data_IF_375514011872
#
_entry.id   IF_375514011872
#
_cell.length_a   1.000
_cell.length_b   1.000
_cell.length_c   1.000
_cell.angle_alpha   90.00
_cell.angle_beta   90.00
_cell.angle_gamma   90.00
#
_symmetry.space_group_name_H-M   'P 1'
#
loop_
_entity.id
_entity.type
_entity.pdbx_description
1 polymer ?
#
# COMPACT_ATOMS: atom_id res chain seq x y z
N UNK A 1 29.56 -7.68 6.86
CA UNK A 1 28.86 -6.91 6.45
C UNK A 1 27.91 -7.14 5.39
N UNK A 2 26.97 -8.13 5.13
CA UNK A 2 25.97 -7.61 4.18
C UNK A 2 25.72 -6.47 3.68
N UNK A 3 25.98 -5.56 2.93
CA UNK A 3 25.07 -4.08 2.40
C UNK A 3 23.58 -4.68 2.22
N UNK A 4 22.94 -3.20 3.06
CA UNK A 4 21.50 -3.30 3.06
C UNK A 4 21.03 -3.08 1.69
N UNK A 5 19.86 -3.25 1.05
CA UNK A 5 19.78 -3.61 -0.36
C UNK A 5 19.08 -2.37 -0.66
N UNK A 6 17.76 -1.92 0.71
CA UNK A 6 17.53 -0.95 1.33
C UNK A 6 17.99 0.02 2.51
N UNK A 7 18.09 1.32 2.01
CA UNK A 7 18.85 2.13 3.39
C UNK A 7 17.18 2.42 4.13
N UNK A 8 16.94 2.62 5.22
CA UNK A 8 15.86 3.12 5.83
C UNK A 8 15.37 4.76 5.08
N UNK A 9 16.07 5.44 4.41
CA UNK A 9 15.97 6.76 4.11
C UNK A 9 14.57 6.02 2.90
N UNK A 10 15.64 5.12 1.68
CA UNK A 10 14.67 4.85 0.46
C UNK A 10 13.93 4.26 1.22
N UNK A 11 13.73 3.26 2.55
CA UNK A 11 12.59 2.74 2.68
C UNK A 11 11.70 4.03 2.65
N UNK A 12 11.60 5.12 3.36
CA UNK A 12 10.74 6.09 3.71
C UNK A 12 10.19 6.24 2.42
N UNK A 13 11.09 6.76 1.29
CA UNK A 13 10.89 7.57 -0.03
C UNK A 13 10.21 6.56 -0.20
N UNK A 14 10.48 5.13 -0.46
CA UNK A 14 9.29 4.51 -1.08
C UNK A 14 7.85 4.09 -0.67
N UNK A 15 7.97 4.84 0.99
CA UNK A 15 6.48 4.49 1.34
C UNK A 15 5.47 6.25 0.89
N UNK A 16 6.45 7.47 0.86
CA UNK A 16 6.39 8.48 0.52
C UNK A 16 5.82 8.43 -1.01
N UNK A 17 6.25 8.02 -2.26
CA UNK A 17 5.93 7.44 -3.61
C UNK A 17 4.23 7.28 -3.18
N UNK A 18 4.27 5.73 -2.41
CA UNK A 18 3.48 4.80 -2.92
C UNK A 18 2.57 5.89 -1.89
N UNK A 19 2.00 6.36 -0.49
CA UNK A 19 1.20 7.04 0.00
C UNK A 19 0.64 8.32 -1.02
N UNK A 20 1.68 9.29 -1.79
CA UNK A 20 0.97 10.07 -2.55
C UNK A 20 0.21 9.38 -3.82
N UNK A 21 0.33 8.33 -4.40
CA UNK A 21 -0.51 7.47 -5.25
C UNK A 21 -1.80 7.35 -4.48
N UNK A 22 -1.69 6.65 -3.34
CA UNK A 22 -2.80 5.95 -2.99
C UNK A 22 -3.60 7.28 -2.16
N UNK A 23 -3.28 8.38 -2.05
CA UNK A 23 -4.15 9.55 -1.78
C UNK A 23 -4.56 10.37 -2.08
N UNK A 24 -3.74 10.57 -3.62
CA UNK A 24 -4.54 10.97 -4.58
C UNK A 24 -5.22 10.03 -5.28
N UNK A 25 -5.19 9.17 -5.91
CA UNK A 25 -6.05 7.93 -6.27
C UNK A 25 -7.54 8.06 -5.24
N UNK A 26 -7.19 7.84 -4.15
CA UNK A 26 -8.58 8.00 -3.42
C UNK A 26 -9.45 9.04 -3.29
N UNK A 27 -8.46 10.85 -3.69
CA UNK A 27 -9.65 11.36 -4.30
C UNK A 27 -10.51 11.42 -5.82
N UNK A 28 -9.51 11.11 -6.67
CA UNK A 28 -9.69 11.17 -8.32
C UNK A 28 -10.79 10.08 -8.45
N UNK A 29 -10.65 8.76 -7.93
CA UNK A 29 -11.97 7.87 -8.07
C UNK A 29 -13.16 7.86 -8.00
N UNK A 30 -13.76 9.18 -6.93
CA UNK A 30 -14.85 9.42 -6.55
C UNK A 30 -15.92 10.17 -7.19
N UNK A 31 -14.44 11.22 -8.56
CA UNK A 31 -14.97 12.19 -9.29
C UNK A 31 -16.06 11.49 -10.25
N UNK A 32 -16.82 12.21 -10.71
CA UNK A 32 -17.70 12.04 -12.10
C UNK A 32 -17.51 12.98 -13.55
N UNK A 33 -17.39 12.93 -14.24
CA UNK A 33 -16.95 11.65 -15.20
C UNK A 33 -15.37 11.53 -15.13
N UNK A 34 -14.91 10.82 -14.51
CA UNK A 34 -13.68 9.91 -14.02
C UNK A 34 -12.93 8.39 -14.27
N UNK A 35 -12.62 8.27 -15.26
CA UNK A 35 -12.62 6.63 -15.46
C UNK A 35 -11.83 5.95 -13.99
N UNK A 36 -12.60 5.12 -13.69
CA UNK A 36 -12.58 3.45 -12.84
C UNK A 36 -11.15 3.30 -12.88
N UNK A 37 -10.35 2.32 -11.86
CA UNK A 37 -9.74 1.70 -12.02
C UNK A 37 -9.91 0.44 -11.95
N UNK A 38 -8.75 -0.90 -12.05
CA UNK A 38 -8.98 -2.10 -11.93
C UNK A 38 -8.17 -2.30 -10.98
N UNK A 39 -9.09 -2.17 -9.60
CA UNK A 39 -8.67 -3.37 -8.16
C UNK A 39 -8.81 -4.71 -8.11
N UNK A 40 -9.74 -4.81 -7.80
CA UNK A 40 -10.72 -5.66 -7.08
C UNK A 40 -11.04 -6.81 -8.32
N UNK A 41 -11.40 -6.17 -9.19
CA UNK A 41 -11.72 -6.75 -10.27
C UNK A 41 -11.08 -6.07 -11.57
N UNK A 42 -11.85 -6.79 -12.32
CA UNK A 42 -11.30 -6.20 -14.27
C UNK A 42 -12.32 -6.10 -14.96
N UNK A 43 -12.67 -4.75 -14.89
CA UNK A 43 -13.77 -4.44 -15.79
C UNK A 43 -12.93 -4.04 -17.36
N UNK A 44 -13.61 -4.72 -18.44
CA UNK A 44 -12.99 -4.21 -19.77
C UNK A 44 -13.48 -2.71 -20.51
N UNK A 45 -14.22 -2.52 -19.47
CA UNK A 45 -15.17 -1.04 -19.96
C UNK A 45 -14.14 0.18 -19.41
N UNK A 46 -13.61 0.29 -18.20
CA UNK A 46 -12.62 1.39 -17.76
C UNK A 46 -11.22 1.19 -18.44
N UNK A 47 -11.12 0.30 -18.97
CA UNK A 47 -10.14 0.13 -20.03
C UNK A 47 -10.50 0.68 -21.16
N UNK A 48 -11.32 0.03 -21.99
CA UNK A 48 -11.60 1.30 -23.24
C UNK A 48 -12.42 2.70 -22.99
N UNK A 49 -12.55 2.85 -21.41
CA UNK A 49 -12.65 4.17 -21.41
C UNK A 49 -10.89 5.14 -21.17
N UNK A 50 -10.81 4.56 -20.60
CA UNK A 50 -9.12 5.31 -20.44
C UNK A 50 -8.74 5.39 -21.54
N UNK A 51 -7.89 3.91 -22.47
CA UNK A 51 -8.24 4.09 -24.15
C UNK A 51 -8.98 5.48 -24.75
N UNK A 52 -10.08 5.63 -24.80
CA UNK A 52 -10.66 6.60 -25.22
C UNK A 52 -10.14 8.14 -24.48
N UNK A 53 -9.47 8.28 -23.18
CA UNK A 53 -9.18 9.31 -22.68
C UNK A 53 -7.30 9.66 -23.10
N UNK A 54 -7.33 8.63 -23.38
CA UNK A 54 -5.64 8.58 -23.65
C UNK A 54 -5.15 9.14 -25.65
N UNK A 55 -6.15 9.18 -25.92
CA UNK A 55 -6.68 9.44 -27.25
C UNK A 55 -7.34 10.86 -27.98
N UNK A 56 -7.86 11.34 -26.21
CA UNK A 56 -8.67 12.86 -26.48
C UNK A 56 -7.92 13.83 -25.71
N UNK A 57 -6.74 14.49 -26.38
CA UNK A 57 -5.98 15.39 -26.29
C UNK A 57 -6.32 16.40 -25.53
N UNK A 58 -7.18 16.73 -25.32
CA UNK A 58 -7.73 17.99 -25.17
C UNK A 58 -8.99 17.97 -23.52
N UNK A 59 -8.70 16.82 -23.12
CA UNK A 59 -9.76 16.43 -21.84
C UNK A 59 -8.85 17.03 -20.93
N UNK A 60 -9.63 18.02 -20.22
CA UNK A 60 -9.54 18.96 -18.72
C UNK A 60 -8.99 18.31 -17.77
N UNK A 61 -9.87 16.93 -17.57
CA UNK A 61 -10.15 16.13 -16.63
C UNK A 61 -8.71 14.84 -16.85
N UNK A 62 -7.91 14.70 -17.95
CA UNK A 62 -6.84 13.96 -18.18
C UNK A 62 -5.86 13.33 -17.07
N UNK A 63 -5.42 14.86 -16.08
CA UNK A 63 -4.62 14.12 -14.99
C UNK A 63 -5.53 13.61 -14.00
N UNK A 64 -6.61 13.75 -13.47
CA UNK A 64 -7.42 13.09 -12.92
C UNK A 64 -7.48 11.45 -13.29
N UNK A 65 -8.02 11.04 -14.45
CA UNK A 65 -7.77 10.07 -15.10
C UNK A 65 -6.60 9.16 -15.23
N UNK A 66 -5.57 9.68 -14.94
CA UNK A 66 -4.14 9.41 -14.74
C UNK A 66 -4.09 8.69 -13.31
N UNK A 67 -4.55 9.66 -12.40
CA UNK A 67 -4.49 9.24 -11.06
C UNK A 67 -5.66 7.96 -10.71
N UNK A 68 -7.16 8.53 -11.36
CA UNK A 68 -7.88 7.37 -11.01
C UNK A 68 -7.36 6.07 -11.31
N UNK A 69 -6.89 5.77 -12.56
CA UNK A 69 -6.40 4.41 -13.42
C UNK A 69 -5.25 4.16 -12.74
N UNK A 70 -4.76 4.31 -12.44
CA UNK A 70 -3.10 4.36 -11.93
C UNK A 70 -2.59 4.31 -10.49
N UNK A 71 -3.42 5.26 -9.68
CA UNK A 71 -3.31 5.66 -9.00
C UNK A 71 -2.92 4.33 -7.61
N UNK A 72 -4.08 3.58 -7.84
CA UNK A 72 -3.97 2.48 -6.88
C UNK A 72 -3.01 1.83 -6.94
N UNK A 73 -2.42 1.45 -8.13
CA UNK A 73 -1.30 0.34 -8.13
C UNK A 73 -0.11 0.93 -7.51
N UNK A 74 0.03 1.56 -6.62
CA UNK A 74 1.16 1.40 -5.64
C UNK A 74 0.68 1.36 -4.19
N UNK A 75 -0.17 0.50 -3.69
CA UNK A 75 -0.41 -0.31 -2.36
C UNK A 75 0.35 -1.54 -2.57
N UNK A 76 0.75 -2.25 -3.61
CA UNK A 76 1.84 -3.09 -3.76
C UNK A 76 3.11 -2.93 -3.07
N UNK A 77 3.46 -1.87 -2.87
CA UNK A 77 4.77 -1.15 -2.37
C UNK A 77 4.68 -1.34 -1.16
N UNK A 78 3.38 -0.97 -0.17
CA UNK A 78 3.47 -1.41 1.07
C UNK A 78 3.48 -2.90 1.38
N UNK A 79 2.79 -3.72 0.27
CA UNK A 79 3.00 -4.88 1.06
C UNK A 79 4.56 -5.91 0.51
N UNK A 80 5.20 -5.44 -0.25
CA UNK A 80 6.30 -5.89 -0.37
C UNK A 80 7.11 -4.90 0.40
N UNK A 81 7.64 -3.57 1.16
CA UNK A 81 8.01 -3.08 2.03
C UNK A 81 7.70 -3.20 3.57
N UNK A 82 6.38 -4.01 3.84
CA UNK A 82 6.00 -5.30 4.63
C UNK A 82 7.34 -6.50 4.90
N UNK A 83 6.44 -7.17 3.66
CA UNK A 83 7.46 -8.04 3.55
C UNK A 83 9.29 -8.66 3.50
N UNK A 84 9.85 -7.52 3.13
CA UNK A 84 11.35 -6.56 3.37
C UNK A 84 11.19 -6.18 4.72
N UNK A 85 10.82 -5.67 5.55
CA UNK A 85 11.14 -5.41 7.10
C UNK A 85 11.08 -5.89 7.93
N UNK A 86 9.74 -7.22 7.73
CA UNK A 86 9.79 -8.31 8.38
C UNK A 86 10.45 -9.07 8.36
N UNK A 87 11.31 -9.94 6.70
CA UNK A 87 12.38 -10.82 6.48
C UNK A 87 13.99 -10.12 6.75
N UNK A 88 14.43 -9.15 6.83
CA UNK A 88 15.19 -8.14 7.48
C UNK A 88 15.31 -8.08 8.86
N UNK A 89 14.18 -7.84 9.48
CA UNK A 89 14.27 -7.63 11.07
C UNK A 89 14.11 -9.43 12.03
N UNK A 90 13.74 -10.14 10.96
CA UNK A 90 13.18 -11.46 11.85
C UNK A 90 14.22 -12.81 11.42
N UNK A 91 14.99 -12.05 9.91
CA UNK A 91 15.81 -13.68 9.94
C UNK A 91 17.06 -13.45 9.27
N UNK A 92 17.06 -11.69 8.85
CA UNK A 92 19.18 -11.51 8.19
C UNK A 92 19.53 -10.80 9.71
N UNK A 93 19.07 -10.41 10.71
CA UNK A 93 20.06 -10.04 12.17
C UNK A 93 20.84 -10.97 12.68
N UNK A 94 21.19 -12.26 12.17
CA UNK A 94 21.87 -12.94 12.86
C UNK A 94 23.62 -12.41 12.60
N UNK A 95 23.27 -12.07 11.87
CA UNK A 95 25.08 -11.86 11.48
C UNK A 95 25.62 -10.57 12.71
N UNK A 96 25.30 -10.36 13.80
CA UNK A 96 25.46 -9.28 14.83
C UNK A 96 26.42 -11.02 16.24
N UNK A 97 27.67 -9.95 16.26
CA UNK A 97 28.58 -11.10 16.75
C UNK A 97 27.99 -11.48 17.93
N UNK A 98 28.25 -12.68 18.80
CA UNK A 98 27.34 -13.82 19.70
C UNK A 98 27.12 -12.64 21.18
N UNK A 99 28.08 -11.61 21.23
CA UNK A 99 27.77 -10.96 22.41
C UNK A 99 26.72 -9.76 22.57
N UNK A 100 26.69 -9.61 21.27
CA UNK A 100 24.97 -8.24 21.62
C UNK A 100 23.95 -8.74 21.06
N UNK A 101 23.73 -10.55 20.70
CA UNK A 101 22.56 -10.83 20.29
C UNK A 101 21.76 -11.08 21.61
N UNK A 102 20.19 -10.22 21.45
CA UNK A 102 19.52 -10.03 22.24
C UNK A 102 18.65 -11.70 22.08
N UNK A 103 19.08 -12.73 23.02
CA UNK A 103 19.00 -13.76 23.45
C UNK A 103 17.23 -13.73 22.58
N UNK A 104 16.13 -12.86 22.41
CA UNK A 104 14.46 -12.89 22.33
C UNK A 104 14.02 -12.66 21.22
N UNK A 105 15.18 -13.09 20.15
CA UNK A 105 14.37 -13.02 18.89
C UNK A 105 14.30 -14.74 18.13
N UNK A 106 15.03 -15.51 18.97
CA UNK A 106 15.22 -17.50 17.96
C UNK A 106 14.21 -17.15 18.80
N UNK A 107 13.52 -17.32 19.94
CA UNK A 107 12.19 -18.37 19.71
C UNK A 107 10.91 -17.50 20.19
N UNK A 108 10.81 -16.44 19.50
CA UNK A 108 9.47 -15.99 19.50
C UNK A 108 8.04 -16.49 19.47
N UNK A 109 7.15 -17.01 20.40
CA UNK A 109 6.02 -17.66 19.99
C UNK A 109 5.36 -16.59 19.12
N UNK A 110 4.28 -17.47 18.33
CA UNK A 110 3.55 -17.25 17.13
C UNK A 110 2.59 -16.59 17.52
N UNK A 111 2.23 -16.46 19.00
CA UNK A 111 1.22 -15.54 19.34
C UNK A 111 1.31 -14.68 19.88
N UNK A 112 2.50 -14.56 20.13
CA UNK A 112 3.36 -13.16 20.67
C UNK A 112 3.85 -12.29 19.75
N UNK A 113 3.87 -12.51 18.71
CA UNK A 113 3.89 -12.03 17.33
C UNK A 113 2.91 -11.78 16.46
N UNK A 114 1.90 -12.52 16.21
CA UNK A 114 0.69 -11.98 15.70
C UNK A 114 0.26 -10.93 16.59
N UNK A 115 -0.02 -10.91 18.26
CA UNK A 115 -0.53 -9.67 19.18
C UNK A 115 0.30 -8.44 18.85
N UNK A 116 1.78 -8.93 18.70
CA UNK A 116 2.36 -7.55 18.42
C UNK A 116 1.87 -7.09 17.50
N UNK A 117 1.77 -7.47 16.17
CA UNK A 117 1.67 -6.68 15.10
C UNK A 117 0.19 -6.60 15.23
N UNK A 118 -0.39 -7.12 15.49
CA UNK A 118 -1.87 -6.30 15.76
C UNK A 118 -2.12 -5.45 16.37
N UNK A 119 -1.84 -5.39 17.47
CA UNK A 119 -1.41 -4.03 18.46
C UNK A 119 -1.38 -2.55 18.09
N UNK A 120 -0.09 -3.14 17.18
CA UNK A 120 0.58 -2.36 16.00
C UNK A 120 -0.83 -1.46 15.06
N UNK A 121 -1.21 -2.39 14.52
CA UNK A 121 -2.13 -2.34 12.96
C UNK A 121 -3.16 -1.27 13.66
N UNK A 122 -3.72 -2.04 15.13
CA UNK A 122 -4.88 -1.42 16.11
C UNK A 122 -4.29 0.34 16.47
N UNK A 123 -3.32 0.02 17.02
CA UNK A 123 -2.87 1.43 17.16
C UNK A 123 -2.88 2.55 16.08
N UNK A 124 -2.45 2.19 14.75
CA UNK A 124 -2.51 3.06 13.82
C UNK A 124 -3.96 3.58 13.16
N UNK A 125 -4.94 2.15 13.01
CA UNK A 125 -6.02 2.85 13.00
C UNK A 125 -7.08 2.93 13.78
N UNK A 126 -6.64 3.13 14.61
CA UNK A 126 -8.48 3.20 15.81
C UNK A 126 -8.44 5.17 15.73
N UNK A 127 -7.53 5.90 15.83
CA UNK A 127 -7.45 7.14 15.95
C UNK A 127 -8.40 8.10 14.55
N UNK A 128 -7.62 7.58 13.43
CA UNK A 128 -8.49 7.55 12.05
C UNK A 128 -10.06 6.65 12.51
N UNK A 129 -10.04 5.92 12.44
CA UNK A 129 -11.54 5.08 12.80
C UNK A 129 -12.40 5.96 13.65
N UNK A 130 -12.18 6.07 14.76
CA UNK A 130 -12.52 7.23 15.46
C UNK A 130 -13.33 8.71 14.81
N UNK A 131 -12.00 9.36 14.88
CA UNK A 131 -12.60 10.71 13.82
C UNK A 131 -13.25 10.25 12.72
N UNK A 132 -13.19 9.62 11.80
CA UNK A 132 -13.89 9.21 10.56
C UNK A 132 -15.39 8.51 10.71
N UNK A 133 -15.80 8.03 11.51
CA UNK A 133 -17.18 7.64 12.35
C UNK A 133 -17.69 9.21 12.72
N UNK A 134 -16.80 9.57 13.64
CA UNK A 134 -17.58 11.30 14.37
C UNK A 134 -17.71 12.04 13.46
N UNK A 135 -17.37 12.42 12.22
CA UNK A 135 -17.32 13.25 10.71
C UNK A 135 -18.79 12.53 10.16
N UNK A 136 -18.29 10.92 9.92
CA UNK A 136 -19.35 10.82 9.53
C UNK A 136 -20.97 10.38 9.56
N UNK A 137 -21.14 10.52 10.88
CA UNK A 137 -21.94 10.56 11.42
C UNK A 137 -22.73 12.02 11.56
N UNK A 138 -22.00 12.97 11.12
CA UNK A 138 -22.68 14.50 11.40
C UNK A 138 -22.74 14.99 9.92
N UNK A 139 -22.11 14.20 8.80
CA UNK A 139 -21.87 15.11 7.38
C UNK A 139 -23.59 14.31 6.39
N UNK A 140 -23.63 14.56 5.31
CA UNK A 140 -24.66 13.83 4.66
C UNK A 140 -24.20 12.66 4.00
N UNK A 141 -25.08 11.56 3.73
CA UNK A 141 -24.59 10.54 3.52
C UNK A 141 -23.88 9.66 4.30
N UNK A 142 -24.46 9.49 5.58
CA UNK A 142 -23.58 8.88 6.71
C UNK A 142 -23.59 7.57 6.26
N UNK A 143 -22.40 6.60 6.47
CA UNK A 143 -22.92 5.18 6.43
C UNK A 143 -23.29 4.28 7.69
N UNK A 144 -24.17 3.30 7.17
CA UNK A 144 -25.00 2.50 8.50
C UNK A 144 -23.85 1.22 8.86
N UNK A 145 -22.99 1.27 10.19
CA UNK A 145 -22.28 0.88 10.57
C UNK A 145 -23.26 -0.14 11.47
N UNK A 146 -23.44 -1.70 10.86
CA UNK A 146 -23.74 -2.82 11.63
C UNK A 146 -22.68 -3.42 12.98
N UNK A 147 -23.15 -3.83 13.69
CA UNK A 147 -22.64 -4.40 14.86
C UNK A 147 -21.33 -5.02 14.18
N UNK A 148 -21.60 -6.16 13.66
CA UNK A 148 -20.94 -6.65 13.61
C UNK A 148 -19.45 -6.15 12.43
N UNK A 149 -19.89 -5.16 11.61
CA UNK A 149 -18.56 -4.43 10.99
C UNK A 149 -17.56 -3.70 11.34
N UNK A 150 -18.34 -3.11 12.94
CA UNK A 150 -17.49 -2.50 13.81
C UNK A 150 -16.69 -3.79 14.76
N UNK A 151 -17.06 -5.00 15.07
CA UNK A 151 -16.92 -5.93 15.64
C UNK A 151 -15.25 -6.22 14.38
N UNK A 152 -15.83 -6.32 13.35
CA UNK A 152 -14.84 -6.75 12.44
C UNK A 152 -13.72 -6.07 12.45
N UNK A 153 -13.34 -4.71 12.26
CA UNK A 153 -13.05 -4.02 12.10
C UNK A 153 -12.29 -3.41 12.91
N UNK A 154 -12.72 -3.74 14.53
CA UNK A 154 -11.76 -3.84 15.92
C UNK A 154 -10.57 -4.99 15.86
N UNK A 155 -11.36 -5.87 15.30
CA UNK A 155 -10.47 -7.32 14.96
C UNK A 155 -9.57 -7.54 14.00
N UNK A 156 -9.61 -6.40 13.44
CA UNK A 156 -9.11 -6.23 11.94
C UNK A 156 -9.36 -8.11 11.27
N UNK A 157 -10.35 -8.47 11.28
CA UNK A 157 -11.08 -9.20 10.32
C UNK A 157 -12.23 -9.13 9.36
N UNK A 158 -12.47 -7.84 9.09
CA UNK A 158 -13.67 -7.16 8.25
C UNK A 158 -13.48 -7.87 6.75
N UNK A 159 -12.15 -8.11 6.39
CA UNK A 159 -11.89 -8.93 4.60
C UNK A 159 -12.58 -9.97 4.77
N UNK A 160 -12.87 -10.71 6.07
CA UNK A 160 -13.00 -12.22 5.87
C UNK A 160 -14.81 -12.20 5.44
N UNK A 161 -15.36 -11.69 5.83
CA UNK A 161 -16.78 -11.50 6.24
C UNK A 161 -17.41 -11.43 4.51
N UNK A 162 -18.42 -11.53 4.33
CA UNK A 162 -18.97 -11.26 2.82
C UNK A 162 -19.06 -9.91 2.47
N UNK A 163 -19.43 -9.89 1.32
CA UNK A 163 -19.47 -8.05 0.70
C UNK A 163 -18.49 -7.03 1.63
N UNK A 164 -16.95 -7.54 1.30
CA UNK A 164 -16.16 -6.44 2.12
C UNK A 164 -16.03 -5.16 1.77
N UNK A 165 -16.60 -4.74 0.32
CA UNK A 165 -15.99 -3.31 -0.46
C UNK A 165 -18.08 -3.01 0.33
N UNK A 166 -18.64 -3.80 0.65
CA UNK A 166 -20.32 -2.46 1.46
C UNK A 166 -19.83 -2.51 2.60
N UNK A 167 -19.27 -3.41 3.43
CA UNK A 167 -18.64 -3.38 5.14
C UNK A 167 -17.85 -2.66 5.22
N UNK A 168 -16.59 -2.64 4.54
CA UNK A 168 -15.38 -1.91 5.26
C UNK A 168 -15.61 -0.09 4.77
N UNK A 169 -15.71 0.66 6.24
CA UNK A 169 -15.70 1.89 5.73
C UNK A 169 -14.75 2.81 7.33
N UNK A 170 -14.10 3.60 6.59
CA UNK A 170 -14.03 4.11 5.35
C UNK A 170 -12.91 2.97 4.76
N UNK A 171 -13.19 3.10 3.37
CA UNK A 171 -12.66 2.20 2.19
C UNK A 171 -12.20 1.77 2.47
N UNK A 172 -10.61 2.50 2.17
CA UNK A 172 -8.77 2.37 2.57
C UNK A 172 -8.54 1.45 3.98
N UNK A 173 -9.36 1.40 4.97
CA UNK A 173 -9.30 0.51 5.93
C UNK A 173 -9.21 -1.08 5.98
N UNK A 174 -9.80 -1.31 4.56
CA UNK A 174 -9.29 -3.00 4.33
C UNK A 174 -7.67 -3.58 4.25
N UNK A 175 -6.80 -2.23 4.31
CA UNK A 175 -5.46 -2.53 3.90
C UNK A 175 -4.81 -3.31 5.55
N UNK A 176 -5.90 -2.74 6.71
CA UNK A 176 -5.61 -3.00 8.08
C UNK A 176 -6.26 -5.19 8.37
N UNK A 177 -6.76 -5.13 7.91
CA UNK A 177 -7.44 -6.74 7.58
C UNK A 177 -6.19 -7.46 6.79
N UNK A 178 -6.13 -6.65 5.68
CA UNK A 178 -5.15 -7.48 5.17
C UNK A 178 -3.95 -7.76 5.13
N UNK A 179 -3.25 -6.77 5.90
CA UNK A 179 -1.76 -6.89 6.29
C UNK A 179 -1.73 -7.57 7.90
N UNK A 180 -3.05 -8.12 8.58
CA UNK A 180 -2.84 -8.57 9.83
C UNK A 180 -3.21 -10.03 9.26
N UNK A 181 -3.24 -10.26 7.86
CA UNK A 181 -3.26 -11.67 7.14
C UNK A 181 -1.81 -12.13 6.54
N UNK A 182 -1.44 -11.08 6.23
CA UNK A 182 -0.17 -11.30 6.00
C UNK A 182 1.44 -11.76 6.97
N UNK A 183 0.76 -10.64 8.55
CA UNK A 183 1.37 -11.17 9.15
C UNK A 183 1.33 -12.63 9.73
N UNK A 184 0.19 -13.42 9.66
CA UNK A 184 -0.23 -14.52 9.99
C UNK A 184 0.16 -15.34 8.48
N UNK A 185 -0.07 -15.22 7.72
CA UNK A 185 0.86 -16.00 6.54
C UNK A 185 2.47 -15.98 6.74
N UNK A 186 3.11 -14.78 6.92
CA UNK A 186 4.78 -14.48 6.68
C UNK A 186 4.83 -15.60 8.01
N UNK A 187 4.52 -15.57 9.12
CA UNK A 187 5.16 -16.64 10.11
C UNK A 187 4.69 -17.90 10.38
N UNK A 188 3.62 -18.30 9.47
CA UNK A 188 3.76 -19.89 9.57
C UNK A 188 3.84 -20.79 8.30
N UNK A 189 4.08 -19.47 7.10
CA UNK A 189 3.82 -20.53 5.94
C UNK A 189 5.54 -19.85 5.85
N UNK A 190 5.56 -18.64 5.81
CA UNK A 190 7.04 -18.28 4.97
C UNK A 190 8.47 -17.78 5.78
N UNK A 191 8.23 -17.80 6.99
CA UNK A 191 9.45 -17.63 7.99
C UNK A 191 10.39 -18.75 8.18
N UNK A 192 11.81 -18.50 7.65
CA UNK A 192 12.68 -19.46 7.82
C UNK A 192 11.98 -20.61 6.26
N UNK A 193 11.26 -20.64 5.63
CA UNK A 193 10.53 -21.48 4.97
C UNK A 193 12.19 -21.32 4.14
N UNK A 194 11.94 -22.84 2.78
CA UNK A 194 12.93 -22.59 1.77
C UNK A 194 12.13 -21.75 0.98
N UNK A 195 12.72 -21.07 -0.14
CA UNK A 195 12.56 -19.85 -0.83
C UNK A 195 11.05 -20.67 -2.06
N UNK A 196 10.81 -21.80 -2.39
CA UNK A 196 9.92 -22.69 -3.26
C UNK A 196 8.79 -22.66 -2.45
N UNK A 197 8.98 -22.60 -1.04
CA UNK A 197 7.76 -22.44 -0.61
C UNK A 197 6.79 -21.29 -0.78
N UNK A 198 7.80 -20.43 -0.75
CA UNK A 198 7.08 -18.34 -1.31
C UNK A 198 6.59 -18.90 -2.67
N UNK A 199 7.53 -19.25 -3.83
CA UNK A 199 7.28 -19.25 -4.94
C UNK A 199 5.70 -20.25 -5.27
N UNK A 200 6.07 -21.19 -4.80
CA UNK A 200 4.12 -21.98 -4.83
C UNK A 200 3.18 -21.08 -4.21
N UNK A 201 3.82 -20.33 -2.96
CA UNK A 201 2.17 -19.47 -2.06
C UNK A 201 1.85 -18.59 -3.07
N UNK A 202 2.93 -17.82 -4.29
CA UNK A 202 2.83 -16.95 -5.39
C UNK A 202 1.94 -17.65 -6.12
N UNK A 203 2.51 -19.16 -6.65
CA UNK A 203 1.44 -19.09 -7.72
C UNK A 203 -0.30 -20.11 -7.31
N UNK A 204 -0.22 -20.53 -6.58
CA UNK A 204 -1.66 -21.00 -6.02
C UNK A 204 -1.84 -19.54 -5.97
N UNK A 205 -1.91 -18.38 -5.27
CA UNK A 205 -2.51 -17.32 -4.90
C UNK A 205 -3.04 -16.67 -6.33
N UNK A 206 -1.61 -16.38 -7.38
CA UNK A 206 -2.22 -16.44 -8.66
C UNK A 206 -3.24 -17.48 -9.80
N UNK A 207 -3.08 -18.63 -9.50
CA UNK A 207 -4.48 -19.61 -10.15
C UNK A 207 -5.40 -19.35 -9.37
N UNK A 208 -5.47 -19.55 -8.48
CA UNK A 208 -7.02 -19.10 -7.31
C UNK A 208 -7.62 -17.50 -8.22
N UNK A 209 -7.06 -16.33 -8.57
CA UNK A 209 -7.52 -15.73 -8.75
C UNK A 209 -7.86 -15.58 -10.57
N UNK A 210 -6.39 -16.20 -11.50
CA UNK A 210 -6.67 -16.55 -12.58
C UNK A 210 -8.18 -17.75 -12.84
N UNK A 211 -8.86 -18.56 -12.34
CA UNK A 211 -9.51 -18.98 -11.98
C UNK A 211 -10.94 -18.52 -12.10
N UNK A 212 -11.16 -17.63 -11.70
CA UNK A 212 -12.15 -16.45 -11.19
C UNK A 212 -12.69 -16.16 -12.66
N UNK A 213 -13.81 -15.38 -12.41
CA UNK A 213 -14.33 -14.71 -13.58
C UNK A 213 -14.10 -13.56 -13.04
N UNK A 214 -13.42 -11.97 -14.33
CA UNK A 214 -12.65 -10.81 -14.14
C UNK A 214 -13.72 -9.80 -13.33
N UNK A 215 -14.92 -9.96 -13.54
CA UNK A 215 -15.80 -8.90 -13.43
C UNK A 215 -16.55 -9.56 -11.99
N UNK A 216 -16.21 -11.19 -11.20
CA UNK A 216 -16.68 -11.79 -10.96
C UNK A 216 -16.63 -11.24 -9.05
N UNK A 217 -17.60 -11.45 -8.53
CA UNK A 217 -18.25 -11.21 -6.51
C UNK A 217 -16.34 -12.35 -6.42
N UNK A 218 -16.01 -13.40 -6.72
CA UNK A 218 -15.55 -14.19 -6.36
C UNK A 218 -13.96 -13.78 -6.22
N UNK A 219 -13.30 -13.03 -7.28
CA UNK A 219 -12.43 -12.18 -7.26
C UNK A 219 -12.47 -10.94 -6.44
N UNK A 220 -13.32 -10.37 -6.80
CA UNK A 220 -13.19 -9.17 -5.42
C UNK A 220 -12.83 -9.61 -4.17
N UNK A 221 -13.74 -10.92 -3.85
CA UNK A 221 -13.15 -11.29 -2.46
C UNK A 221 -12.01 -12.13 -1.79
N UNK A 222 -11.08 -12.42 -3.12
CA UNK A 222 -9.97 -13.23 -2.92
C UNK A 222 -8.91 -11.51 -2.73
N UNK A 223 -9.33 -10.69 -3.62
CA UNK A 223 -8.30 -9.62 -3.66
C UNK A 223 -8.46 -8.37 -2.63
N UNK A 224 -9.50 -8.54 -1.92
CA UNK A 224 -9.52 -8.14 -0.42
C UNK A 224 -8.88 -8.84 0.76
N UNK A 225 -8.27 -10.27 0.29
CA UNK A 225 -7.68 -10.78 1.02
C UNK A 225 -6.02 -11.06 1.02
N UNK A 226 -5.41 -11.87 1.32
CA UNK A 226 -3.51 -12.26 1.16
C UNK A 226 -3.60 -12.50 0.01
N UNK A 227 -4.54 -13.59 -0.64
CA UNK A 227 -4.64 -14.23 -1.60
C UNK A 227 -4.09 -13.22 -3.22
N UNK A 228 -4.81 -12.24 -3.29
CA UNK A 228 -4.80 -10.90 -3.84
C UNK A 228 -3.26 -10.50 -4.11
N UNK A 229 -2.63 -10.07 -2.44
CA UNK A 229 -1.93 -9.24 -2.63
C UNK A 229 -0.53 -10.14 -2.06
N UNK A 230 -0.36 -11.23 -2.10
CA UNK A 230 1.08 -12.70 -2.09
C UNK A 230 1.95 -12.11 -3.11
N UNK A 231 1.52 -11.66 -4.39
CA UNK A 231 2.92 -11.71 -5.29
C UNK A 231 3.66 -10.71 -5.22
N UNK A 232 3.42 -9.52 -4.75
CA UNK A 232 4.58 -8.19 -3.99
C UNK A 232 4.83 -8.34 -2.83
N UNK A 233 3.79 -8.79 -2.02
CA UNK A 233 4.39 -9.74 -0.45
C UNK A 233 5.43 -10.62 -0.74
N UNK A 234 5.37 -11.78 -1.34
CA UNK A 234 5.97 -12.66 -1.68
C UNK A 234 7.94 -12.69 -2.67
N UNK A 235 7.43 -11.47 -3.10
CA UNK A 235 8.42 -10.23 -3.45
C UNK A 235 9.28 -10.03 -2.95
N UNK A 236 8.53 -9.42 -1.96
CA UNK A 236 9.44 -8.59 -0.64
C UNK A 236 10.60 -9.63 0.11
N UNK A 237 9.83 -10.76 0.49
CA UNK A 237 10.48 -11.95 1.04
C UNK A 237 11.86 -12.06 -0.03
N UNK A 238 11.33 -12.69 -0.91
CA UNK A 238 12.68 -13.08 -1.99
C UNK A 238 13.45 -11.66 -2.36
N UNK A 239 12.85 -10.93 -2.08
CA UNK A 239 14.35 -9.71 -2.69
C UNK A 239 14.92 -9.48 -1.67
N UNK A 240 14.65 -9.22 0.05
CA UNK A 240 15.61 -9.29 1.51
C UNK A 240 16.44 -10.43 1.37
N UNK A 241 15.75 -12.12 0.79
CA UNK A 241 16.84 -12.76 0.98
C UNK A 241 18.00 -13.12 -0.31
N UNK A 242 17.25 -12.51 -1.20
CA UNK A 242 18.19 -13.52 -2.46
C UNK A 242 19.02 -12.46 -3.48
N UNK A 243 18.03 -10.93 -2.91
CA UNK A 243 18.76 -10.13 -4.23
C UNK A 243 20.31 -9.52 -3.79
N UNK A 244 20.66 -9.23 -4.72
CA UNK A 244 22.47 -8.45 -4.46
C UNK A 244 22.27 -6.89 -5.51
N UNK A 245 23.19 -5.94 -5.04
CA UNK A 245 22.74 -4.47 -5.51
C UNK A 245 23.36 -4.27 -6.94
N UNK A 246 22.30 -3.73 -7.33
CA UNK A 246 22.05 -3.83 -8.64
C UNK A 246 23.13 -2.30 -8.64
N UNK A 247 23.62 -1.98 -10.29
CA UNK A 247 23.96 -1.00 -10.91
C UNK A 247 23.55 -0.03 -11.42
N UNK A 248 23.55 0.99 -11.42
CA UNK A 248 22.91 2.47 -11.64
C UNK A 248 21.89 2.24 -13.38
N UNK A 249 22.93 1.67 -14.24
CA UNK A 249 22.13 1.01 -15.45
C UNK A 249 21.33 -0.09 -15.50
N UNK A 250 21.42 -0.69 -14.89
CA UNK A 250 20.16 -1.56 -14.81
C UNK A 250 19.39 -1.45 -13.50
N UNK A 251 19.45 -0.73 -12.83
CA UNK A 251 18.04 0.48 -12.45
C UNK A 251 17.36 1.37 -13.53
N UNK A 252 18.29 1.60 -14.28
CA UNK A 252 17.48 2.81 -15.35
C UNK A 252 16.81 1.76 -16.48
N UNK A 253 17.20 0.45 -16.46
CA UNK A 253 16.78 -0.04 -17.70
C UNK A 253 15.46 -0.67 -16.96
N UNK A 254 15.80 -1.28 -15.94
CA UNK A 254 14.25 -1.97 -15.17
C UNK A 254 13.33 -0.82 -15.13
N UNK A 255 13.48 0.41 -14.32
CA UNK A 255 12.93 1.49 -14.54
C UNK A 255 11.84 1.95 -15.63
N UNK A 256 12.48 1.70 -16.87
CA UNK A 256 12.19 2.13 -18.11
C UNK A 256 10.97 1.01 -18.55
N UNK A 257 11.75 -0.39 -18.39
CA UNK A 257 10.93 -1.60 -18.92
C UNK A 257 9.73 -1.95 -17.92
N UNK A 258 10.21 -1.08 -16.92
CA UNK A 258 8.55 -1.69 -15.94
C UNK A 258 7.78 -0.77 -15.95
N UNK A 259 7.76 0.82 -16.26
CA UNK A 259 6.76 1.47 -16.82
C UNK A 259 5.90 0.84 -18.04
N UNK A 260 6.73 0.66 -18.79
CA UNK A 260 5.87 -0.18 -20.31
C UNK A 260 5.20 -0.99 -19.45
N UNK A 261 5.80 -2.14 -19.39
CA UNK A 261 4.96 -2.93 -18.44
C UNK A 261 3.28 -2.40 -17.40
N UNK A 262 3.70 -1.84 -17.30
CA UNK A 262 3.42 -1.33 -16.01
C UNK A 262 1.74 -1.22 -17.12
N UNK A 263 1.91 -0.23 -18.18
CA UNK A 263 1.08 0.15 -19.05
C UNK A 263 0.50 -1.34 -19.98
N UNK A 264 1.23 -1.58 -20.60
CA UNK A 264 0.77 -2.55 -21.38
C UNK A 264 0.03 -3.78 -20.99
N UNK A 265 0.38 -4.08 -19.59
CA UNK A 265 -0.38 -5.31 -18.93
C UNK A 265 -1.44 -4.70 -18.19
N UNK A 266 -1.82 -3.47 -17.98
CA UNK A 266 -2.85 -2.81 -17.68
C UNK A 266 -4.38 -3.34 -18.47
N UNK A 267 -3.58 -3.20 -19.85
CA UNK A 267 -4.94 -3.61 -20.75
C UNK A 267 -5.26 -4.77 -21.08
N UNK A 268 -4.90 -5.57 -20.07
CA UNK A 268 -4.49 -7.28 -20.51
C UNK A 268 -5.54 -7.91 -19.43
N UNK A 269 -6.30 -8.59 -19.12
CA UNK A 269 -6.49 -9.17 -18.19
C UNK A 269 -5.77 -10.21 -17.42
N UNK A 270 -5.22 -11.21 -18.16
CA UNK A 270 -3.61 -12.10 -17.50
C UNK A 270 -2.81 -11.58 -17.25
N UNK A 271 -2.57 -10.51 -18.04
CA UNK A 271 -1.12 -9.90 -17.45
C UNK A 271 -1.40 -8.93 -16.11
N UNK A 272 -2.47 -8.32 -16.17
CA UNK A 272 -3.05 -7.64 -15.38
C UNK A 272 -2.47 -7.99 -13.92
N UNK A 273 -2.45 -8.99 -13.36
CA UNK A 273 -1.85 -9.87 -12.40
C UNK A 273 -1.03 -9.58 -12.02
N UNK A 274 0.14 -9.06 -13.07
CA UNK A 274 1.32 -9.13 -12.73
C UNK A 274 1.99 -7.57 -12.80
N UNK A 275 1.22 -7.00 -12.84
CA UNK A 275 1.21 -5.27 -12.55
C UNK A 275 1.57 -4.92 -11.34
N UNK A 276 1.28 -5.63 -9.95
CA UNK A 276 1.83 -5.04 -8.77
C UNK A 276 3.60 -5.66 -8.33
N UNK A 277 4.00 -6.33 -9.23
CA UNK A 277 4.99 -6.81 -9.59
C UNK A 277 6.31 -5.82 -9.91
N UNK A 278 5.52 -5.13 -11.31
CA UNK A 278 6.18 -4.29 -11.97
C UNK A 278 6.17 -3.16 -11.40
N UNK A 279 5.14 -2.62 -11.10
CA UNK A 279 5.42 -1.11 -9.75
C UNK A 279 6.05 -1.91 -8.65
N UNK A 280 5.95 -2.24 -8.21
CA UNK A 280 7.54 -2.68 -7.07
C UNK A 280 8.97 -2.22 -7.95
N UNK A 281 8.76 -3.23 -9.07
CA UNK A 281 10.11 -3.17 -9.17
C UNK A 281 10.49 -1.65 -10.30
N UNK A 282 9.49 -0.93 -10.69
CA UNK A 282 9.53 0.21 -11.13
C UNK A 282 9.45 1.38 -9.65
N UNK A 283 8.88 1.23 -8.97
CA UNK A 283 9.43 1.88 -7.64
C UNK A 283 10.75 1.78 -7.01
N UNK A 284 11.25 0.85 -6.34
CA UNK A 284 12.82 0.56 -6.28
C UNK A 284 13.56 1.14 -7.21
N UNK A 285 13.15 0.94 -8.44
CA UNK A 285 14.27 1.57 -9.33
C UNK A 285 14.11 2.78 -9.31
N UNK A 286 13.47 3.38 -9.41
CA UNK A 286 13.02 4.69 -9.04
C UNK A 286 14.00 5.45 -7.85
N UNK A 287 13.34 5.12 -6.60
CA UNK A 287 14.04 5.36 -5.83
C UNK A 287 15.61 5.40 -5.70
N UNK A 288 15.95 4.21 -6.20
CA UNK A 288 17.66 3.62 -6.42
C UNK A 288 18.14 4.91 -6.99
N UNK A 289 17.45 5.24 -8.36
CA UNK A 289 18.11 6.22 -8.83
C UNK A 289 18.24 7.73 -8.29
N UNK A 290 17.37 7.98 -7.91
CA UNK A 290 17.00 9.48 -6.96
C UNK A 290 17.85 9.11 -5.93
N UNK A 291 18.24 8.61 -5.61
CA UNK A 291 19.00 8.14 -4.38
C UNK A 291 20.38 8.79 -4.44
N UNK A 292 20.95 8.22 -5.76
CA UNK A 292 22.02 8.29 -6.32
C UNK A 292 23.09 9.24 -6.72
N UNK A 293 21.69 10.00 -7.50
CA UNK A 293 22.09 11.32 -8.32
C UNK A 293 21.57 12.30 -6.99
N UNK A 294 21.47 12.12 -5.84
CA UNK A 294 21.72 13.61 -4.90
C UNK A 294 22.67 13.07 -3.70
N UNK A 295 23.16 11.92 -3.95
CA UNK A 295 24.69 11.67 -3.75
C UNK A 295 25.67 12.14 -4.16
N UNK A 296 25.72 11.88 -5.39
CA UNK A 296 26.32 13.13 -6.12
C UNK A 296 26.76 14.57 -6.31
N UNK A 297 25.29 14.95 -5.92
CA UNK A 297 24.77 16.22 -5.79
C UNK A 297 25.37 17.36 -4.73
N UNK A 298 25.80 16.27 -3.68
CA UNK A 298 25.97 16.98 -2.41
C UNK A 298 24.51 17.33 -1.31
N UNK A 299 23.49 16.84 -1.89
CA UNK A 299 21.94 17.39 -1.60
C UNK A 299 21.24 16.48 -0.51
N UNK A 300 21.60 16.21 0.58
CA UNK A 300 20.74 15.34 1.49
C UNK A 300 19.59 15.90 2.38
N UNK A 301 19.91 17.32 2.37
CA UNK A 301 18.46 18.06 3.42
C UNK A 301 17.92 19.31 2.32
N UNK A 302 18.09 19.08 1.32
CA UNK A 302 17.15 19.69 0.30
C UNK A 302 16.72 18.85 -1.14
N UNK A 303 15.62 18.82 -1.59
CA UNK A 303 15.33 17.79 -3.11
C UNK A 303 14.39 16.96 -3.07
N UNK A 304 14.14 16.36 -3.75
CA UNK A 304 13.13 15.68 -4.11
C UNK A 304 12.82 14.29 -3.28
N UNK A 305 14.37 13.40 -3.05
CA UNK A 305 14.49 12.38 -2.19
C UNK A 305 13.98 12.87 -0.56
N UNK A 306 14.61 14.41 0.39
CA UNK A 306 13.83 14.65 1.41
C UNK A 306 12.39 14.87 1.24
N UNK A 307 11.93 15.61 0.18
CA UNK A 307 10.58 15.42 0.40
C UNK A 307 9.41 13.82 0.23
N UNK A 308 10.30 13.33 -0.48
CA UNK A 308 9.70 11.55 -0.70
C UNK A 308 9.97 10.78 0.95
N UNK A 309 11.00 11.13 1.54
CA UNK A 309 11.33 10.92 2.84
C UNK A 309 10.47 11.00 3.89
N UNK A 310 10.13 12.70 3.89
CA UNK A 310 9.47 13.59 4.76
C UNK A 310 7.90 12.70 4.87
N UNK A 311 7.21 12.75 3.25
CA UNK A 311 6.23 12.20 3.30
C UNK A 311 5.90 10.90 3.38
N UNK A 312 7.08 9.82 3.10
CA UNK A 312 7.08 8.85 4.50
C UNK A 312 6.83 9.03 5.46
N UNK A 313 7.26 9.71 5.99
CA UNK A 313 7.97 9.68 7.83
C UNK A 313 5.87 10.21 8.32
N UNK A 314 5.27 10.46 7.68
CA UNK A 314 3.65 11.10 7.74
C UNK A 314 2.79 9.76 7.42
N UNK A 315 3.60 8.81 6.39
CA UNK A 315 2.39 8.03 5.60
C UNK A 315 1.65 7.31 6.47
N UNK A 316 1.27 7.00 7.52
CA UNK A 316 0.62 5.86 8.36
C UNK A 316 0.21 7.04 8.95
N UNK A 317 -0.42 8.27 9.29
CA UNK A 317 -0.88 9.12 9.52
C UNK A 317 -1.66 10.21 8.57
N UNK A 318 -1.31 10.08 7.14
CA UNK A 318 -1.84 10.07 6.01
C UNK A 318 -2.85 9.19 5.18
N UNK A 319 -2.15 8.17 5.32
CA UNK A 319 -3.28 6.65 5.44
C UNK A 319 -4.62 7.26 5.96
N UNK A 320 -4.57 7.21 7.32
CA UNK A 320 -6.03 7.06 8.07
C UNK A 320 -6.62 8.60 8.31
N UNK A 321 -6.20 9.35 8.10
CA UNK A 321 -6.86 11.01 8.35
C UNK A 321 -7.07 11.06 6.47
N UNK A 322 -7.06 10.42 5.56
CA UNK A 322 -7.67 11.41 4.23
C UNK A 322 -8.73 10.79 3.57
N UNK A 323 -9.36 9.78 4.58
CA UNK A 323 -10.76 9.54 4.23
C UNK A 323 -11.75 10.92 4.75
N UNK A 324 -11.05 11.49 5.79
CA UNK A 324 -11.98 12.09 6.85
C UNK A 324 -12.31 13.90 5.52
N UNK A 325 -11.07 14.14 5.11
CA UNK A 325 -10.95 15.44 4.35
C UNK A 325 -11.12 15.27 2.69
N UNK A 326 -11.21 13.57 2.27
CA UNK A 326 -12.19 13.18 1.03
C UNK A 326 -13.38 13.68 1.37
N UNK A 327 -13.85 13.40 2.49
CA UNK A 327 -15.50 13.33 2.50
C UNK A 327 -16.02 14.80 2.78
N UNK A 328 -15.08 15.70 3.10
CA UNK A 328 -15.20 17.15 3.49
C UNK A 328 -15.02 17.89 2.29
N UNK A 329 -14.23 17.55 1.15
CA UNK A 329 -13.76 18.84 0.16
C UNK A 329 -14.56 18.11 -1.33
N UNK A 330 -14.77 16.86 -0.97
CA UNK A 330 -14.96 15.55 -2.39
C UNK A 330 -16.34 16.83 -3.15
N UNK A 331 -17.52 16.94 -2.43
CA UNK A 331 -18.70 17.82 -3.00
C UNK A 331 -18.67 18.97 -3.91
N UNK A 332 -17.37 19.68 -3.17
CA UNK A 332 -16.83 20.90 -4.22
C UNK A 332 -16.43 20.64 -5.41
N UNK A 333 -15.57 19.48 -5.69
CA UNK A 333 -15.39 18.89 -6.89
C UNK A 333 -16.62 18.33 -7.73
N UNK A 334 -17.14 17.71 -6.92
CA UNK A 334 -18.57 17.18 -7.90
C UNK A 334 -19.25 18.07 -8.52
N UNK A 335 -19.50 19.53 -7.86
CA UNK A 335 -20.07 20.82 -8.48
C UNK A 335 -19.10 21.08 -9.37
N UNK A 336 -17.94 20.89 -10.00
CA UNK A 336 -17.23 21.07 -10.91
C UNK A 336 -16.28 21.89 -10.93
N UNK A 337 -15.80 22.32 -9.30
CA UNK A 337 -14.46 22.73 -8.77
C UNK A 337 -13.52 21.83 -8.88
N UNK A 338 -13.24 21.42 -9.75
CA UNK A 338 -11.62 19.85 -9.24
C UNK A 338 -10.65 20.40 -8.69
N UNK A 339 -10.10 21.48 -9.49
CA UNK A 339 -8.57 21.58 -8.63
C UNK A 339 -8.60 22.20 -7.63
N UNK A 340 -9.48 23.21 -7.19
CA UNK A 340 -10.37 23.89 -5.60
C UNK A 340 -10.09 22.67 -5.27
N UNK A 341 -11.07 21.52 -5.26
CA UNK A 341 -11.41 20.75 -4.11
C UNK A 341 -10.18 19.56 -3.79
N UNK A 342 -9.66 19.31 -4.75
CA UNK A 342 -8.44 18.91 -4.74
C UNK A 342 -6.78 19.38 -3.90
N UNK A 343 -6.99 20.59 -4.34
CA UNK A 343 -5.60 21.30 -3.81
C UNK A 343 -6.12 21.51 -2.32
N UNK A 344 -7.36 21.93 -1.72
CA UNK A 344 -7.69 21.68 -0.86
C UNK A 344 -7.97 20.77 0.56
N UNK A 345 -8.13 19.05 -0.15
CA UNK A 345 -7.83 18.15 0.35
C UNK A 345 -6.64 17.88 0.54
N UNK A 346 -5.64 17.77 -0.06
CA UNK A 346 -4.30 18.23 -0.02
C UNK A 346 -3.62 18.58 0.68
N UNK A 347 -4.06 19.85 1.04
CA UNK A 347 -3.52 20.80 2.14
C UNK A 347 -3.78 20.20 3.50
N UNK A 348 -5.07 19.97 3.51
CA UNK A 348 -6.28 19.79 4.97
C UNK A 348 -5.12 18.33 4.65
N UNK A 349 -5.46 17.58 4.14
CA UNK A 349 -5.03 16.38 4.48
C UNK A 349 -3.38 15.93 5.21
N UNK A 350 -2.30 17.15 4.56
CA UNK A 350 -1.15 17.24 5.21
C UNK A 350 -0.90 17.61 6.33
N UNK A 351 -1.72 19.04 6.66
CA UNK A 351 -2.10 19.14 8.14
C UNK A 351 -2.35 18.45 9.14
N UNK A 352 -3.65 17.88 8.33
CA UNK A 352 -4.37 16.67 9.56
C UNK A 352 -3.34 15.67 10.00
N UNK A 353 -2.33 14.79 8.89
CA UNK A 353 -2.05 13.87 9.09
C UNK A 353 -0.59 14.61 10.20
N UNK A 354 -0.26 15.44 10.05
CA UNK A 354 0.78 16.26 11.38
C UNK A 354 -0.42 16.14 12.64
N UNK A 355 -1.04 16.40 12.82
CA UNK A 355 -1.96 16.35 14.13
C UNK A 355 -2.09 14.87 14.43
N UNK A 356 -2.46 13.68 13.80
CA UNK A 356 -2.60 12.18 13.54
C UNK A 356 -1.48 12.37 13.97
N UNK A 357 -0.60 12.03 13.68
CA UNK A 357 0.76 11.46 13.82
C UNK A 357 1.22 11.66 15.38
N UNK A 358 0.81 13.02 15.94
CA UNK A 358 0.83 13.14 17.03
C UNK A 358 0.18 12.74 18.17
N UNK A 359 -1.31 12.13 17.65
CA UNK A 359 -2.18 11.79 18.60
C UNK A 359 -1.39 10.05 18.38
N UNK A 360 -1.64 9.44 17.85
CA UNK A 360 -0.80 8.24 17.53
C UNK A 360 0.27 7.96 18.33
N UNK A 361 1.08 8.97 18.54
CA UNK A 361 2.68 8.74 19.19
C UNK A 361 2.29 8.45 21.07
N UNK A 362 0.84 9.54 20.96
CA UNK A 362 0.03 9.62 22.88
C UNK A 362 -0.09 7.81 23.09
N UNK A 363 -0.95 7.54 22.55
CA UNK A 363 -1.08 5.60 22.37
C UNK A 363 0.25 4.72 22.71
N UNK A 364 0.06 4.29 23.53
CA UNK A 364 1.10 3.33 24.20
C UNK A 364 1.64 2.52 22.66
N UNK A 365 3.38 2.28 22.82
CA UNK A 365 3.60 1.22 22.01
C UNK A 365 3.91 -0.27 22.28
N UNK A 366 3.20 -0.99 21.66
CA UNK A 366 3.22 -2.29 21.43
C UNK A 366 4.58 -2.91 21.76
N UNK A 367 5.14 -3.21 23.42
CA UNK A 367 6.11 -4.51 23.59
C UNK A 367 6.27 -5.58 23.28
N UNK A 368 7.47 -5.89 22.64
CA UNK A 368 7.56 -7.59 22.14
C UNK A 368 7.85 -8.22 23.29
N UNK A 369 7.00 -8.88 24.34
CA UNK A 369 7.34 -9.27 25.59
C UNK A 369 7.30 -11.03 25.43
N UNK A 370 8.31 -11.81 25.98
CA UNK A 370 8.48 -12.84 25.79
C UNK A 370 7.30 -13.76 26.81
#
# INVERSE_FOLDING_TARGET
MKRELLTRAECNALRGLAIIGIFLHNYCHWLAPVVKENEYQYFQENVNWFYHVIHSPLDKLFFFHILSFFGHYVVPVFLFLSAYGLTMKYEQQREVPQGDRQPMQEKLPVWCFIKYHWLKLFRMMIVGFVAFTMLDAITPGAHHYAVMDIIGQMGLFNNLLPHPDDIIWPGPYWFFGLMIQFYIVYRLCLYRRHWLWNVLLIVICAAIQMACDPDGEALNRWRYNFIGGMLPFGFGVLYARYMRPLNTATHLVLFILSLFAIVLMSFDYITWYFVPLAVCIASVSFVKLTSRLQIVQKEYKTGFMAMLTWVGSISAALFVCHPITRKIFIPLSREGDYWTGLLLYIISSICLSWLFKELMKRIPSPRLKN
#
